data_IF_202856828140
#
_entry.id   IF_202856828140
#
_cell.length_a   1.000
_cell.length_b   1.000
_cell.length_c   1.000
_cell.angle_alpha   90.00
_cell.angle_beta   90.00
_cell.angle_gamma   90.00
#
_symmetry.space_group_name_H-M   'P 1'
#
loop_
_entity.id
_entity.type
_entity.pdbx_description
1 polymer ?
#
# COMPACT_ATOMS: atom_id res chain seq x y z
N UNK A 1 35.23 -12.19 -23.20
CA UNK A 1 35.44 -13.43 -23.35
C UNK A 1 34.79 -14.35 -22.54
N UNK A 2 34.33 -15.14 -23.17
CA UNK A 2 32.87 -16.12 -22.71
C UNK A 2 33.36 -17.63 -22.23
N UNK A 3 32.11 -17.02 -20.68
CA UNK A 3 32.17 -18.83 -19.45
C UNK A 3 30.88 -18.20 -19.13
N UNK A 4 29.40 -18.91 -19.94
CA UNK A 4 29.09 -20.75 -20.32
C UNK A 4 28.42 -21.12 -18.74
N UNK A 5 27.47 -21.45 -18.34
CA UNK A 5 26.61 -22.53 -17.88
C UNK A 5 26.68 -23.11 -17.08
N UNK A 6 25.70 -23.47 -16.06
CA UNK A 6 24.74 -24.55 -15.97
C UNK A 6 23.98 -24.49 -15.15
N UNK A 7 22.57 -25.26 -16.38
CA UNK A 7 21.56 -25.47 -14.96
C UNK A 7 21.70 -27.14 -14.94
N UNK A 8 20.72 -26.87 -13.72
CA UNK A 8 20.18 -29.06 -13.31
C UNK A 8 19.08 -28.69 -13.21
N UNK A 9 18.17 -29.52 -13.78
CA UNK A 9 16.77 -29.63 -13.71
C UNK A 9 16.67 -31.10 -12.74
N UNK A 10 15.87 -31.00 -11.68
CA UNK A 10 15.10 -32.20 -10.95
C UNK A 10 14.07 -32.26 -10.46
N UNK A 11 13.04 -32.85 -11.63
CA UNK A 11 11.71 -33.35 -11.90
C UNK A 11 11.60 -34.74 -10.11
N UNK A 12 10.45 -34.15 -9.99
CA UNK A 12 9.74 -35.18 -9.11
C UNK A 12 8.06 -35.39 -9.11
N UNK A 13 7.42 -36.57 -9.63
CA UNK A 13 6.24 -36.57 -9.96
C UNK A 13 6.08 -37.88 -9.06
N UNK A 14 4.75 -37.01 -8.46
CA UNK A 14 3.99 -38.03 -7.25
C UNK A 14 2.37 -38.38 -7.90
N UNK A 15 2.19 -39.68 -7.69
CA UNK A 15 0.93 -40.31 -8.18
C UNK A 15 -0.40 -39.69 -7.18
N UNK A 16 -1.66 -40.29 -7.72
CA UNK A 16 -3.11 -39.60 -6.81
C UNK A 16 -3.15 -41.50 -6.54
N UNK A 17 -3.96 -41.08 -5.15
CA UNK A 17 -5.48 -41.98 -5.98
C UNK A 17 -7.03 -41.96 -5.25
N UNK A 18 -7.89 -41.74 -6.37
CA UNK A 18 -8.89 -41.54 -5.36
C UNK A 18 -10.00 -42.76 -4.64
N UNK A 19 -10.59 -42.29 -4.07
CA UNK A 19 -11.22 -43.02 -3.26
C UNK A 19 -13.20 -42.53 -3.57
N UNK A 20 -13.73 -43.26 -4.28
CA UNK A 20 -15.23 -43.04 -3.97
C UNK A 20 -15.91 -44.07 -3.10
N UNK A 21 -16.52 -43.19 -1.89
CA UNK A 21 -17.83 -43.76 -1.06
C UNK A 21 -19.00 -43.38 -1.35
N UNK A 22 -19.51 -44.05 -2.31
CA UNK A 22 -21.40 -43.76 -1.67
C UNK A 22 -22.09 -44.02 -0.51
N UNK A 23 -23.11 -43.52 0.01
CA UNK A 23 -24.00 -43.77 1.24
C UNK A 23 -24.62 -42.74 1.13
N UNK A 24 -26.08 -43.53 1.29
CA UNK A 24 -26.65 -42.45 1.63
C UNK A 24 -27.64 -42.28 2.75
N UNK A 25 -28.22 -41.12 3.22
CA UNK A 25 -29.41 -40.75 4.16
C UNK A 25 -29.22 -40.94 5.51
N UNK A 26 -29.56 -40.12 6.66
CA UNK A 26 -30.60 -39.24 6.82
C UNK A 26 -30.65 -37.86 7.99
N UNK A 27 -31.08 -37.30 7.37
CA UNK A 27 -32.38 -36.43 8.14
C UNK A 27 -31.66 -36.07 9.20
N UNK A 28 -30.77 -34.83 9.54
CA UNK A 28 -31.41 -33.69 10.90
C UNK A 28 -30.43 -32.43 10.44
N UNK A 29 -31.94 -31.43 10.44
CA UNK A 29 -31.79 -29.97 10.29
C UNK A 29 -30.87 -28.80 11.35
N UNK A 30 -30.28 -28.50 11.08
CA UNK A 30 -29.90 -27.56 11.53
C UNK A 30 -28.71 -25.86 10.65
N UNK A 31 -29.77 -25.20 10.36
CA UNK A 31 -29.29 -23.77 9.67
C UNK A 31 -28.26 -23.09 10.96
N UNK A 32 -27.70 -23.20 9.62
CA UNK A 32 -26.62 -21.63 9.77
C UNK A 32 -25.40 -21.70 8.52
N UNK A 33 -25.97 -20.80 7.63
CA UNK A 33 -25.51 -20.67 6.19
C UNK A 33 -24.54 -19.02 7.07
N UNK A 34 -23.22 -19.65 6.86
CA UNK A 34 -21.95 -18.92 7.06
C UNK A 34 -21.22 -18.19 5.53
N UNK A 35 -22.20 -17.39 4.92
CA UNK A 35 -21.70 -16.91 3.94
C UNK A 35 -20.50 -16.06 4.08
N UNK A 36 -19.06 -16.30 3.96
CA UNK A 36 -18.24 -15.56 3.70
C UNK A 36 -18.43 -13.87 2.77
N UNK A 37 -18.99 -12.91 3.90
CA UNK A 37 -19.11 -12.20 3.21
C UNK A 37 -17.89 -10.87 2.98
N UNK A 38 -17.57 -11.38 0.98
CA UNK A 38 -16.58 -10.48 0.48
C UNK A 38 -17.33 -8.90 0.62
N UNK A 39 -16.76 -8.26 1.49
CA UNK A 39 -17.07 -6.54 1.72
C UNK A 39 -16.42 -6.28 0.59
N UNK A 40 -17.17 -6.04 -0.38
CA UNK A 40 -17.33 -5.10 -1.79
C UNK A 40 -17.95 -3.70 -0.97
N UNK A 41 -17.06 -2.38 -0.79
CA UNK A 41 -17.87 -1.35 -0.73
C UNK A 41 -17.83 -0.29 -1.49
N UNK A 42 -18.42 -0.48 -2.27
CA UNK A 42 -18.75 0.84 -3.49
C UNK A 42 -20.90 1.42 -3.37
N UNK A 43 -21.35 2.26 -3.13
CA UNK A 43 -20.48 3.64 -3.47
C UNK A 43 -21.62 4.47 -2.98
N UNK A 44 -21.05 5.87 -2.09
CA UNK A 44 -21.95 7.32 -2.35
C UNK A 44 -22.87 7.69 -1.15
N UNK A 45 -22.41 8.49 -0.46
CA UNK A 45 -23.85 9.31 -0.26
C UNK A 45 -23.25 10.77 -0.06
N UNK A 46 -23.75 12.05 -0.95
CA UNK A 46 -23.53 13.30 -0.53
C UNK A 46 -24.37 14.11 0.62
N UNK A 47 -23.62 14.82 1.57
CA UNK A 47 -23.87 16.00 1.99
C UNK A 47 -23.81 16.30 3.64
N UNK A 48 -23.34 18.06 3.06
CA UNK A 48 -23.69 18.64 4.72
C UNK A 48 -23.70 18.47 6.06
N UNK A 49 -22.74 18.17 6.72
CA UNK A 49 -22.82 18.74 8.38
C UNK A 49 -20.95 19.10 8.18
N UNK A 50 -20.82 20.01 8.88
CA UNK A 50 -19.48 20.50 9.63
C UNK A 50 -19.04 20.11 10.88
N UNK A 51 -18.32 18.99 10.66
CA UNK A 51 -17.69 18.90 12.29
C UNK A 51 -16.21 19.06 12.37
N UNK A 52 -14.95 19.40 13.16
CA UNK A 52 -14.13 19.44 12.99
C UNK A 52 -13.21 18.11 12.38
N UNK A 53 -12.33 17.53 11.55
CA UNK A 53 -11.42 17.03 11.04
C UNK A 53 -10.67 15.78 12.01
N UNK A 54 -11.71 14.68 12.58
CA UNK A 54 -10.82 14.08 13.05
C UNK A 54 -11.25 12.43 12.44
N UNK A 55 -9.98 12.30 11.37
CA UNK A 55 -9.59 11.37 10.52
C UNK A 55 -9.76 10.17 11.16
N UNK A 56 -11.54 9.18 11.03
CA UNK A 56 -11.22 7.75 11.52
C UNK A 56 -10.76 7.08 10.40
N UNK A 57 -10.10 5.72 11.03
CA UNK A 57 -9.83 4.79 10.14
C UNK A 57 -10.28 4.48 8.83
N UNK A 58 -9.88 4.82 7.69
CA UNK A 58 -10.42 4.76 6.49
C UNK A 58 -10.83 5.59 5.57
N UNK A 59 -10.61 6.74 5.70
CA UNK A 59 -10.71 7.62 5.04
C UNK A 59 -8.91 8.51 4.20
N UNK A 60 -9.03 7.76 3.27
CA UNK A 60 -7.62 8.57 2.58
C UNK A 60 -7.94 9.80 1.65
N UNK A 61 -6.39 10.08 2.59
CA UNK A 61 -6.65 11.84 2.13
C UNK A 61 -5.95 11.81 0.50
N UNK A 62 -7.50 12.54 -0.17
CA UNK A 62 -6.54 12.55 -1.85
C UNK A 62 -5.64 13.94 -1.61
N UNK A 63 -4.85 13.73 -2.22
CA UNK A 63 -3.35 14.69 -2.42
C UNK A 63 -4.38 15.68 -3.01
N UNK A 64 -4.48 15.37 -3.59
CA UNK A 64 -5.46 16.65 -5.04
C UNK A 64 -6.62 17.62 -4.02
N UNK A 65 -7.15 17.08 -2.69
CA UNK A 65 -7.66 18.26 -2.19
C UNK A 65 -7.33 18.79 -1.04
N UNK A 66 -5.91 18.65 -0.90
CA UNK A 66 -5.06 19.43 -0.26
C UNK A 66 -5.12 21.04 -0.26
N UNK A 67 -5.52 21.98 0.98
CA UNK A 67 -5.47 22.79 0.79
C UNK A 67 -4.71 24.23 1.88
N UNK A 68 -4.88 23.03 2.96
CA UNK A 68 -4.12 23.97 4.23
C UNK A 68 -3.34 22.85 4.82
N UNK A 69 -1.91 23.94 4.90
CA UNK A 69 -0.62 23.55 5.76
C UNK A 69 -1.01 21.85 6.92
N UNK A 70 -2.37 22.35 7.27
CA UNK A 70 -2.65 21.34 8.20
C UNK A 70 -2.71 19.70 7.53
N UNK A 71 -4.00 19.91 6.85
CA UNK A 71 -3.77 18.67 5.36
C UNK A 71 -2.90 18.03 4.98
N UNK A 72 -2.15 18.81 4.76
CA UNK A 72 -0.22 18.23 4.05
C UNK A 72 0.56 17.60 5.17
N UNK A 73 0.17 18.30 6.54
CA UNK A 73 1.09 17.14 7.70
C UNK A 73 0.40 15.80 7.83
N UNK A 74 -1.31 15.75 7.75
CA UNK A 74 -2.00 14.35 7.53
C UNK A 74 -1.50 13.78 6.19
N UNK A 75 -1.93 14.16 5.27
CA UNK A 75 -1.11 13.63 3.79
C UNK A 75 -0.02 13.29 4.29
N UNK A 76 1.56 13.49 4.74
CA UNK A 76 2.84 13.28 4.80
C UNK A 76 2.74 12.24 5.97
N UNK A 77 1.59 12.25 7.14
CA UNK A 77 1.90 11.09 8.28
C UNK A 77 1.27 9.95 7.54
N UNK A 78 0.17 9.79 6.19
CA UNK A 78 -0.70 8.96 5.56
C UNK A 78 0.51 8.49 4.65
N UNK A 79 1.30 8.80 4.34
CA UNK A 79 2.86 8.31 3.54
C UNK A 79 3.74 7.27 3.97
N UNK A 80 3.46 7.44 5.22
CA UNK A 80 4.33 6.35 5.83
C UNK A 80 3.44 4.90 6.14
N UNK A 81 1.64 4.75 5.76
CA UNK A 81 1.03 4.12 5.64
C UNK A 81 0.71 3.31 6.97
N UNK A 82 -0.38 2.87 7.00
CA UNK A 82 -0.64 1.71 8.64
C UNK A 82 -0.35 0.79 8.92
N UNK A 83 0.55 1.35 10.02
CA UNK A 83 1.88 0.01 10.50
C UNK A 83 0.54 -1.01 10.96
N UNK A 84 -0.60 -1.05 11.74
CA UNK A 84 -1.81 -2.03 12.08
C UNK A 84 -1.27 -3.34 11.03
N UNK A 85 -1.25 -3.19 9.53
CA UNK A 85 -1.64 -3.59 8.44
C UNK A 85 -0.12 -4.31 8.33
N UNK A 86 0.43 -4.90 8.77
CA UNK A 86 1.62 -5.18 8.72
C UNK A 86 2.52 -4.86 7.52
N UNK A 87 3.44 -5.61 6.86
CA UNK A 87 4.31 -5.23 5.87
C UNK A 87 3.42 -4.12 4.64
N UNK A 88 2.40 -4.59 4.74
CA UNK A 88 1.22 -3.86 3.56
C UNK A 88 0.75 -2.79 3.79
N UNK A 89 1.49 -1.94 5.01
CA UNK A 89 0.64 -0.51 5.34
C UNK A 89 -0.04 0.10 4.71
N UNK A 90 -1.15 -0.72 4.15
CA UNK A 90 -2.76 -0.29 3.27
C UNK A 90 -2.30 0.50 2.18
N UNK A 91 -2.19 -0.22 0.75
CA UNK A 91 -2.48 -0.13 -0.51
C UNK A 91 -2.89 1.11 -1.13
N UNK A 92 -4.36 0.64 -0.48
CA UNK A 92 -5.03 1.80 -1.38
C UNK A 92 -4.64 3.17 -1.56
N UNK A 93 -4.56 4.02 -0.91
CA UNK A 93 -4.06 5.36 -1.61
C UNK A 93 -3.16 5.29 -2.04
N UNK A 94 -2.08 4.77 -2.21
CA UNK A 94 -0.75 4.13 -3.91
C UNK A 94 -0.93 3.54 -4.41
N UNK A 95 -2.10 2.62 -4.46
CA UNK A 95 -2.29 1.55 -5.48
C UNK A 95 -2.31 1.76 -6.95
N UNK A 96 -2.66 2.45 -7.28
CA UNK A 96 -2.54 3.09 -8.94
C UNK A 96 -0.67 3.07 -9.30
N UNK A 97 -0.04 3.93 -8.60
CA UNK A 97 1.17 4.12 -8.68
C UNK A 97 1.68 2.87 -8.50
N UNK A 98 1.29 1.91 -7.77
CA UNK A 98 2.08 0.32 -7.35
C UNK A 98 1.77 -0.78 -8.33
N UNK A 99 0.55 -0.47 -9.13
CA UNK A 99 -0.21 -1.36 -10.38
C UNK A 99 0.79 -0.99 -11.71
N UNK A 100 0.89 0.42 -11.45
CA UNK A 100 1.68 0.95 -12.93
C UNK A 100 3.22 1.04 -13.02
N UNK A 101 4.07 0.91 -11.93
CA UNK A 101 5.78 0.80 -11.50
C UNK A 101 5.96 -0.88 -11.42
N UNK A 102 5.16 -1.28 -10.47
CA UNK A 102 5.62 -2.99 -10.42
C UNK A 102 5.15 -3.79 -11.48
N UNK A 103 4.01 -3.54 -12.50
CA UNK A 103 3.62 -4.02 -13.26
C UNK A 103 3.07 -5.68 -13.06
N UNK A 104 2.74 -5.48 -11.72
CA UNK A 104 1.83 -6.41 -11.31
C UNK A 104 0.51 -6.77 -11.20
N UNK A 105 -0.41 -7.32 -10.75
CA UNK A 105 -1.71 -7.45 -10.07
C UNK A 105 -1.45 -7.17 -8.51
N UNK A 106 -2.41 -6.39 -7.74
CA UNK A 106 -2.45 -6.45 -6.68
C UNK A 106 -2.41 -7.75 -5.82
N UNK A 107 -3.45 -9.07 -6.40
CA UNK A 107 -3.17 -10.04 -5.93
C UNK A 107 -2.01 -10.60 -5.86
N UNK A 108 -1.36 -10.38 -6.82
CA UNK A 108 0.12 -11.25 -7.01
C UNK A 108 1.33 -10.09 -6.07
N UNK A 109 0.86 -9.09 -5.53
CA UNK A 109 1.49 -8.16 -4.61
C UNK A 109 0.97 -8.90 -3.45
N UNK A 110 0.12 -9.00 -3.06
CA UNK A 110 -0.41 -9.44 -1.74
C UNK A 110 0.15 -10.81 -1.20
N UNK A 111 0.03 -11.85 -2.37
CA UNK A 111 0.91 -12.88 -2.28
C UNK A 111 2.30 -13.03 -1.43
N UNK A 112 3.20 -11.91 -2.40
CA UNK A 112 4.55 -11.69 -1.99
C UNK A 112 5.04 -10.85 -0.98
N UNK A 113 3.57 -10.11 -0.42
CA UNK A 113 3.75 -9.27 1.02
C UNK A 113 3.62 -11.01 2.12
N UNK A 114 2.42 -11.39 2.08
CA UNK A 114 1.78 -12.28 3.30
C UNK A 114 2.91 -13.60 3.07
N UNK A 115 2.73 -14.45 1.76
CA UNK A 115 3.46 -15.55 1.82
C UNK A 115 4.96 -15.41 1.89
N UNK A 116 5.58 -14.30 1.64
CA UNK A 116 7.26 -14.32 1.39
C UNK A 116 7.59 -13.59 2.09
N UNK A 117 6.82 -12.70 2.67
CA UNK A 117 7.30 -11.95 3.77
C UNK A 117 8.38 -10.99 2.89
N UNK A 118 7.77 -10.55 1.59
CA UNK A 118 8.61 -9.33 1.20
C UNK A 118 7.59 -7.61 1.57
N UNK A 119 8.72 -7.01 1.64
CA UNK A 119 8.24 -5.77 1.54
C UNK A 119 8.70 -5.23 0.00
N UNK A 120 7.72 -3.73 -0.28
CA UNK A 120 7.26 -3.01 -1.13
C UNK A 120 9.10 -3.12 -2.07
N UNK A 121 10.13 -2.80 -1.29
CA UNK A 121 11.73 -2.52 -1.91
C UNK A 121 11.82 -4.36 -2.51
N UNK A 122 11.88 -5.17 -1.55
CA UNK A 122 12.00 -6.79 -1.94
C UNK A 122 11.05 -7.23 -3.36
N UNK A 123 10.24 -6.31 -3.17
CA UNK A 123 9.19 -6.85 -4.80
C UNK A 123 9.51 -6.17 -5.95
N UNK A 124 10.35 -4.92 -5.83
CA UNK A 124 10.69 -4.06 -6.66
C UNK A 124 11.96 -4.76 -7.54
N UNK A 125 12.72 -5.26 -6.14
CA UNK A 125 14.19 -5.82 -6.57
C UNK A 125 14.00 -6.98 -7.35
N UNK A 126 12.90 -7.82 -7.22
CA UNK A 126 12.79 -9.48 -7.60
C UNK A 126 11.85 -8.70 -9.04
N UNK A 127 11.77 -8.09 -9.33
CA UNK A 127 11.08 -7.60 -10.40
C UNK A 127 11.90 -7.36 -11.31
N UNK A 128 13.61 -6.78 -10.95
CA UNK A 128 14.36 -5.75 -12.19
C UNK A 128 14.10 -4.65 -11.60
N UNK A 129 13.56 -3.54 -10.26
CA UNK A 129 13.35 -2.17 -10.43
C UNK A 129 14.40 -2.02 -9.28
N UNK A 130 14.92 -0.83 -9.38
CA UNK A 130 15.28 -0.37 -8.02
C UNK A 130 14.39 0.14 -7.29
N UNK A 131 14.96 -0.02 -5.89
CA UNK A 131 13.34 0.83 -5.08
C UNK A 131 13.55 2.01 -5.23
N UNK A 132 14.31 2.92 -5.58
CA UNK A 132 14.36 4.74 -5.77
C UNK A 132 13.41 4.77 -6.84
N UNK A 133 13.16 4.30 -8.39
CA UNK A 133 12.14 4.26 -8.70
C UNK A 133 10.68 4.27 -8.62
N UNK A 134 10.64 3.22 -7.17
CA UNK A 134 9.03 3.22 -6.41
C UNK A 134 9.13 4.82 -5.46
N UNK A 135 9.93 4.13 -5.09
CA UNK A 135 9.99 5.89 -4.08
C UNK A 135 9.65 7.46 -4.65
N UNK A 136 10.48 7.53 -6.05
CA UNK A 136 10.25 8.45 -6.79
C UNK A 136 9.01 8.52 -7.42
N UNK A 137 8.64 7.62 -8.24
CA UNK A 137 6.79 7.42 -8.37
C UNK A 137 5.91 7.95 -7.58
N UNK A 138 6.05 7.23 -6.32
CA UNK A 138 5.46 7.53 -4.98
C UNK A 138 5.49 9.28 -4.58
N UNK A 139 6.34 10.30 -4.23
CA UNK A 139 6.92 11.09 -4.27
C UNK A 139 6.28 12.03 -5.36
N UNK A 140 6.62 11.93 -6.65
CA UNK A 140 6.14 12.35 -7.63
C UNK A 140 4.46 12.39 -7.76
N UNK A 141 3.29 11.35 -7.63
CA UNK A 141 2.44 10.98 -7.66
C UNK A 141 1.79 12.33 -6.46
N UNK A 142 2.31 12.49 -4.90
CA UNK A 142 1.78 13.58 -3.96
C UNK A 142 2.04 14.57 -3.94
N UNK A 143 3.36 14.75 -4.47
CA UNK A 143 4.08 16.43 -5.03
C UNK A 143 3.18 17.32 -5.35
N UNK A 144 1.67 16.87 -6.02
CA UNK A 144 1.64 18.11 -6.46
C UNK A 144 0.49 18.92 -5.20
N UNK A 145 0.45 18.19 -4.35
CA UNK A 145 0.05 18.70 -3.13
C UNK A 145 0.67 19.89 -2.47
N UNK A 146 2.06 20.03 -2.13
CA UNK A 146 2.95 20.42 -2.29
C UNK A 146 2.59 21.90 -3.02
N UNK A 147 3.00 21.28 -4.51
CA UNK A 147 2.80 22.59 -5.43
C UNK A 147 1.88 23.46 -5.22
N UNK A 148 0.45 23.02 -4.91
CA UNK A 148 -0.72 24.16 -5.13
C UNK A 148 -0.69 24.61 -3.69
N UNK A 149 0.23 24.25 -2.72
CA UNK A 149 -0.22 25.21 -1.18
C UNK A 149 0.90 26.38 -1.74
N UNK A 150 2.35 26.04 -2.30
CA UNK A 150 3.66 26.96 -2.70
C UNK A 150 2.46 27.62 -3.35
N UNK A 151 2.07 27.62 -4.98
CA UNK A 151 1.45 28.56 -5.93
C UNK A 151 0.17 29.26 -5.01
N UNK A 152 -0.45 28.84 -3.93
CA UNK A 152 -1.31 29.63 -3.04
C UNK A 152 -0.83 30.60 -2.10
N UNK A 153 0.59 30.11 -1.59
CA UNK A 153 1.44 31.14 -0.93
C UNK A 153 1.18 31.07 0.38
N UNK A 154 0.04 29.66 0.96
CA UNK A 154 0.33 29.15 1.79
C UNK A 154 2.18 28.55 2.59
N UNK A 155 2.09 28.15 1.91
CA UNK A 155 4.17 27.56 2.25
C UNK A 155 4.75 28.74 1.81
N UNK A 156 6.16 28.96 1.75
CA UNK A 156 7.36 29.48 1.34
C UNK A 156 8.12 28.30 0.56
N UNK A 157 9.05 28.38 -0.19
CA UNK A 157 9.90 27.51 -1.42
C UNK A 157 10.72 26.56 -0.09
N UNK A 158 11.29 27.36 0.88
CA UNK A 158 12.05 26.52 1.80
C UNK A 158 11.09 25.59 2.65
N UNK A 159 10.07 25.70 2.71
CA UNK A 159 9.40 25.04 3.50
C UNK A 159 8.75 23.65 2.39
N UNK A 160 8.54 24.59 1.24
CA UNK A 160 8.02 23.64 0.18
C UNK A 160 9.27 22.36 -0.49
N UNK A 161 10.31 22.45 -0.42
CA UNK A 161 11.42 21.74 -0.55
C UNK A 161 11.28 20.72 0.74
N UNK A 162 11.77 21.74 1.91
CA UNK A 162 11.15 20.54 3.06
C UNK A 162 10.23 19.57 3.39
N UNK A 163 9.20 20.05 2.86
CA UNK A 163 8.19 18.94 2.56
C UNK A 163 7.98 17.91 1.52
N UNK A 164 8.27 18.12 0.68
CA UNK A 164 8.88 17.17 0.02
C UNK A 164 9.93 15.66 0.23
N UNK A 165 11.12 16.59 0.99
CA UNK A 165 12.27 16.07 1.68
C UNK A 165 11.48 15.04 2.60
N UNK A 166 10.14 15.42 3.36
CA UNK A 166 9.62 15.01 4.61
C UNK A 166 8.61 13.52 3.87
N UNK A 167 8.29 14.11 2.61
CA UNK A 167 7.50 13.36 2.06
C UNK A 167 8.14 11.97 1.58
N UNK A 168 9.53 12.62 0.55
CA UNK A 168 10.56 11.24 0.13
C UNK A 168 10.94 10.25 1.35
N UNK A 169 11.27 10.85 2.74
CA UNK A 169 11.66 10.29 4.03
C UNK A 169 10.27 9.18 4.20
N UNK A 170 8.91 9.69 4.60
CA UNK A 170 7.84 8.70 4.49
C UNK A 170 7.81 7.85 3.76
N UNK A 171 7.91 7.61 2.12
CA UNK A 171 7.80 6.99 1.37
C UNK A 171 8.67 5.89 1.02
N UNK A 172 10.03 6.48 1.71
CA UNK A 172 11.30 5.52 1.88
C UNK A 172 11.46 4.10 2.74
N UNK A 173 10.23 4.75 3.98
CA UNK A 173 10.24 4.54 5.12
C UNK A 173 9.42 3.25 5.13
N UNK A 174 8.29 3.61 3.84
CA UNK A 174 7.13 2.60 3.70
C UNK A 174 7.55 1.36 3.23
N UNK A 175 8.73 2.04 1.72
CA UNK A 175 8.85 1.09 0.89
C UNK A 175 9.58 0.28 1.50
N UNK A 176 10.56 0.64 2.47
CA UNK A 176 11.91 -0.77 2.66
C UNK A 176 11.20 -1.20 4.44
N UNK A 177 10.38 -0.54 4.73
CA UNK A 177 10.34 -1.23 5.91
C UNK A 177 9.49 -2.67 5.77
N UNK A 178 10.26 -3.32 7.01
CA UNK A 178 10.70 -4.22 7.39
C UNK A 178 10.27 -5.68 8.50
N UNK A 179 9.02 -4.21 9.72
CA UNK A 179 8.45 -5.45 10.21
C UNK A 179 8.42 -4.95 12.06
N UNK A 180 9.77 -3.88 11.72
CA UNK A 180 10.50 -4.12 13.20
C UNK A 180 10.34 -2.41 13.71
N UNK A 181 10.38 -1.37 12.99
CA UNK A 181 10.31 -0.03 13.48
C UNK A 181 8.74 0.73 13.58
N UNK A 182 8.70 1.34 14.60
CA UNK A 182 7.14 2.14 14.68
C UNK A 182 7.32 2.77 13.78
N UNK A 183 6.17 3.24 13.00
CA UNK A 183 5.84 4.49 12.34
C UNK A 183 6.74 5.41 12.70
N UNK A 184 6.71 6.32 12.32
CA UNK A 184 7.13 7.93 12.81
C UNK A 184 5.81 8.85 12.96
N UNK A 185 6.03 9.08 13.74
CA UNK A 185 4.75 10.65 13.83
C UNK A 185 5.72 12.16 13.72
N UNK A 186 5.15 12.80 11.90
CA UNK A 186 4.90 13.53 11.37
C UNK A 186 4.10 14.16 11.87
N UNK A 187 4.32 15.75 12.61
CA UNK A 187 3.65 17.25 13.51
C UNK A 187 3.96 18.11 12.44
N UNK A 188 4.52 18.09 11.19
CA UNK A 188 5.28 19.24 10.59
C UNK A 188 6.97 19.95 10.84
N UNK A 189 6.97 20.45 9.77
CA UNK A 189 8.22 20.91 9.71
C UNK A 189 8.27 21.71 11.30
N UNK A 190 9.99 20.94 11.69
CA UNK A 190 10.10 22.03 13.14
C UNK A 190 10.25 23.58 13.16
N UNK A 191 10.02 24.16 13.73
CA UNK A 191 10.56 25.59 13.43
C UNK A 191 11.49 25.71 14.29
#
# INVERSE_FOLDING_TARGET
MKLRKTLAALSLAVLIPTVAACGASETTSSTTDSSSASTSQSTAAQSNGAMPAGGGPGQSVDPASVTTEEELIDLIQEAYGDGSLDLHRGHQPVQDVLDEVLAISHEELHVRMEEQGQNLAAVAEDLGLDPTTLIDALVESWSPAIDALLEAGTISEEQAEAYRAALEEAFTFRVTWDGQEATPSFTGLTA
#
